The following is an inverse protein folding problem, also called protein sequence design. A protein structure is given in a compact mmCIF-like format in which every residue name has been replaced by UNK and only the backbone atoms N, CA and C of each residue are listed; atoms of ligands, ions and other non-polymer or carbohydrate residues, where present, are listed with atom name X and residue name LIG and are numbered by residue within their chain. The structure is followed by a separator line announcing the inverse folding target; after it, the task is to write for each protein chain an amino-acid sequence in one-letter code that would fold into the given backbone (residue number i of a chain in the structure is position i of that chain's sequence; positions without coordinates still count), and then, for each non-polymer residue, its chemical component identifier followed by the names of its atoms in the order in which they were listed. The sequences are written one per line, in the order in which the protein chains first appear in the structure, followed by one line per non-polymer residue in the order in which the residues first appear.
data_IF_068873073625
#
_entry.id   IF_068873073625
#
_cell.length_a   1.000
_cell.length_b   1.000
_cell.length_c   1.000
_cell.angle_alpha   90.00
_cell.angle_beta   90.00
_cell.angle_gamma   90.00
#
_symmetry.space_group_name_H-M   'P 1'
#
loop_
_entity.id
_entity.type
_entity.pdbx_description
1 polymer ?
#
# COMPACT_ATOMS: atom_id res chain seq x y z
N UNK A 1 -15.71 -27.98 -0.73
CA UNK A 1 -14.11 -27.25 -0.05
C UNK A 1 -13.33 -27.12 -1.29
N UNK A 2 -12.80 -26.21 -1.42
CA UNK A 2 -11.66 -25.32 -2.24
C UNK A 2 -10.60 -25.98 -1.99
N UNK A 3 -10.36 -26.25 -3.49
CA UNK A 3 -8.79 -26.62 -3.23
C UNK A 3 -7.68 -25.92 -3.91
N UNK A 4 -7.28 -25.17 -2.75
CA UNK A 4 -6.32 -24.02 -2.89
C UNK A 4 -5.16 -24.25 -2.40
N UNK A 5 -4.59 -25.44 -1.82
CA UNK A 5 -3.29 -25.32 -1.82
C UNK A 5 -2.99 -26.31 -2.99
N UNK A 6 -3.40 -27.46 -3.63
CA UNK A 6 -2.78 -28.03 -5.04
C UNK A 6 -2.56 -27.10 -5.83
N UNK A 7 -3.30 -25.73 -5.82
CA UNK A 7 -3.46 -25.01 -7.08
C UNK A 7 -2.36 -23.76 -6.52
N UNK A 8 -1.32 -23.95 -5.33
CA UNK A 8 -0.35 -23.26 -4.79
C UNK A 8 0.81 -22.75 -6.23
N UNK A 9 1.30 -23.26 -6.92
CA UNK A 9 2.18 -22.95 -7.76
C UNK A 9 1.70 -21.92 -8.84
N UNK A 10 0.08 -21.88 -9.03
CA UNK A 10 -0.28 -20.94 -9.96
C UNK A 10 -0.49 -19.60 -9.16
N UNK A 11 -1.08 -19.96 -7.70
CA UNK A 11 -0.86 -18.22 -7.37
C UNK A 11 0.44 -18.04 -6.82
N UNK A 12 1.87 -18.66 -6.62
CA UNK A 12 2.81 -18.06 -6.60
C UNK A 12 3.39 -18.01 -8.01
N UNK A 13 3.39 -18.24 -9.18
CA UNK A 13 3.50 -17.74 -10.22
C UNK A 13 3.00 -16.19 -10.62
N UNK A 14 1.10 -15.83 -10.71
CA UNK A 14 0.80 -14.75 -10.44
C UNK A 14 1.67 -14.23 -9.86
N UNK A 15 1.33 -14.03 -8.17
CA UNK A 15 2.28 -13.24 -7.35
C UNK A 15 4.07 -12.94 -7.94
N UNK A 16 4.35 -14.18 -8.16
CA UNK A 16 5.66 -13.16 -8.80
C UNK A 16 5.54 -12.72 -9.93
N UNK A 17 5.09 -12.89 -11.20
CA UNK A 17 4.96 -12.25 -12.28
C UNK A 17 4.73 -10.59 -11.66
N UNK A 18 3.73 -10.19 -11.01
CA UNK A 18 3.28 -8.93 -10.93
C UNK A 18 4.95 -8.08 -9.96
N UNK A 19 4.86 -9.04 -8.91
CA UNK A 19 6.34 -8.90 -8.52
C UNK A 19 7.47 -8.47 -8.92
N UNK A 20 7.85 -9.15 -10.24
CA UNK A 20 8.13 -8.73 -11.23
C UNK A 20 8.43 -7.81 -12.21
N UNK A 21 7.40 -7.61 -12.49
CA UNK A 21 6.97 -6.24 -13.11
C UNK A 21 7.00 -5.14 -11.79
N UNK A 22 6.99 -5.42 -10.92
CA UNK A 22 7.11 -4.44 -9.75
C UNK A 22 9.15 -3.80 -9.92
N UNK A 23 9.45 -5.10 -9.52
CA UNK A 23 11.27 -5.30 -9.37
C UNK A 23 11.45 -4.48 -10.94
N UNK A 24 11.33 -4.79 -11.64
CA UNK A 24 11.80 -4.35 -12.97
C UNK A 24 11.12 -2.45 -13.30
N UNK A 25 10.08 -2.55 -12.91
CA UNK A 25 9.72 -1.04 -12.82
C UNK A 25 10.48 -0.10 -11.95
N UNK A 26 11.32 -0.64 -10.30
CA UNK A 26 11.60 -0.33 -9.61
C UNK A 26 13.27 0.07 -10.04
N UNK A 27 13.72 -0.89 -10.60
CA UNK A 27 14.98 -0.57 -11.50
C UNK A 27 14.95 0.43 -12.26
N UNK A 28 14.21 0.35 -12.93
CA UNK A 28 13.92 1.60 -14.30
C UNK A 28 14.21 2.96 -14.32
N UNK A 29 12.17 3.02 -13.60
CA UNK A 29 12.31 4.01 -13.05
C UNK A 29 12.35 4.81 -11.56
N UNK A 30 12.46 3.17 -10.83
CA UNK A 30 12.27 4.12 -9.18
C UNK A 30 11.18 4.63 -8.63
N UNK A 31 11.14 4.88 -7.59
CA UNK A 31 9.81 5.15 -7.05
C UNK A 31 10.23 6.94 -6.91
N UNK A 32 9.08 7.22 -7.73
CA UNK A 32 8.63 9.25 -7.42
C UNK A 32 8.66 9.56 -6.41
N UNK A 33 9.22 10.27 -5.16
CA UNK A 33 9.46 10.89 -4.05
C UNK A 33 8.14 11.74 -4.06
N UNK A 34 7.86 12.00 -3.26
CA UNK A 34 6.37 13.33 -3.33
C UNK A 34 7.45 14.03 -2.28
N UNK A 35 6.71 15.74 -2.46
CA UNK A 35 7.46 16.67 -1.35
C UNK A 35 7.92 16.54 -0.18
N UNK A 36 6.57 16.11 0.25
CA UNK A 36 7.24 15.37 1.73
C UNK A 36 9.05 14.90 2.04
N UNK A 37 9.19 13.84 0.86
CA UNK A 37 10.30 13.20 1.42
C UNK A 37 11.33 13.84 -0.18
N UNK A 38 11.23 14.46 -0.36
CA UNK A 38 12.41 15.51 -1.61
C UNK A 38 12.43 17.11 -0.81
N UNK A 39 11.43 17.57 0.10
CA UNK A 39 11.68 18.56 -0.24
C UNK A 39 11.16 19.32 -1.20
N UNK A 40 10.03 20.66 -1.05
CA UNK A 40 10.12 21.81 -1.98
C UNK A 40 8.64 22.46 -1.51
N UNK A 41 7.77 22.99 -2.21
CA UNK A 41 6.90 24.27 -1.97
C UNK A 41 5.12 23.89 -2.31
N UNK A 42 4.26 23.71 -1.45
CA UNK A 42 2.94 23.94 -1.56
C UNK A 42 1.98 24.90 -1.09
N UNK A 43 1.41 25.03 -2.29
CA UNK A 43 0.43 26.24 -2.71
C UNK A 43 -1.02 25.77 -2.82
N UNK A 44 -1.92 26.28 -2.33
CA UNK A 44 -2.94 26.15 -2.39
C UNK A 44 -3.49 27.88 -2.61
N UNK A 45 -4.14 28.28 -3.99
CA UNK A 45 -5.08 29.22 -4.29
C UNK A 45 -6.36 28.62 -4.77
N UNK A 46 -7.52 29.48 -3.71
CA UNK A 46 -8.58 28.79 -3.57
C UNK A 46 -9.05 30.70 -4.96
N UNK A 47 -9.62 29.70 -5.85
CA UNK A 47 -10.67 30.50 -7.14
C UNK A 47 -11.42 30.90 -6.86
N UNK A 48 -12.08 30.96 -5.60
CA UNK A 48 -13.80 30.93 -5.59
C UNK A 48 -14.86 31.13 -6.32
N UNK A 49 -14.46 30.35 -7.41
CA UNK A 49 -15.67 29.87 -8.04
C UNK A 49 -14.66 28.48 -9.16
N UNK A 50 -15.78 27.64 -9.77
CA UNK A 50 -15.21 26.50 -10.80
C UNK A 50 -14.19 27.50 -12.29
N UNK A 51 -13.28 26.79 -12.17
CA UNK A 51 -12.33 27.07 -13.03
C UNK A 51 -11.69 26.04 -14.00
N UNK A 52 -11.09 25.76 -14.76
CA UNK A 52 -10.31 25.20 -16.07
C UNK A 52 -8.94 25.06 -15.12
N UNK A 53 -8.40 23.95 -14.75
CA UNK A 53 -7.40 22.95 -14.22
C UNK A 53 -6.41 23.41 -15.44
N UNK A 54 -7.22 23.25 -16.73
CA UNK A 54 -5.74 22.91 -18.02
C UNK A 54 -5.37 24.32 -17.90
N UNK A 55 -6.01 25.09 -17.53
CA UNK A 55 -5.69 26.84 -18.33
C UNK A 55 -4.48 26.97 -17.04
N UNK A 56 -4.80 27.11 -15.69
CA UNK A 56 -3.79 27.29 -14.30
C UNK A 56 -2.45 26.38 -14.56
N UNK A 57 -2.87 25.02 -15.30
CA UNK A 57 -1.94 23.97 -15.18
C UNK A 57 -0.84 24.76 -16.40
N UNK A 58 -1.29 25.65 -17.34
CA UNK A 58 -0.53 26.62 -18.95
C UNK A 58 0.47 27.25 -17.97
N UNK A 59 -0.41 28.39 -16.74
CA UNK A 59 0.22 29.21 -16.05
C UNK A 59 1.03 28.78 -15.27
N UNK A 60 1.25 27.61 -14.69
CA UNK A 60 2.14 27.20 -13.53
C UNK A 60 2.96 26.83 -14.12
N UNK A 61 3.67 26.08 -15.25
CA UNK A 61 4.22 25.18 -16.09
C UNK A 61 5.43 26.06 -16.11
N UNK A 62 4.90 27.29 -16.69
CA UNK A 62 6.16 28.57 -17.01
C UNK A 62 7.00 28.73 -15.73
N UNK A 63 6.55 28.61 -14.35
CA UNK A 63 7.51 28.94 -13.12
C UNK A 63 8.55 27.38 -12.08
N UNK A 64 6.67 26.36 -12.26
CA UNK A 64 7.40 25.12 -11.87
C UNK A 64 7.17 24.05 -12.83
N UNK A 65 8.09 23.88 -13.56
CA UNK A 65 8.27 22.43 -14.59
C UNK A 65 8.10 21.36 -14.16
N UNK A 66 8.15 21.03 -13.27
CA UNK A 66 8.25 19.61 -12.10
C UNK A 66 7.02 19.56 -11.25
N UNK A 67 5.93 20.73 -11.62
CA UNK A 67 4.85 20.55 -11.07
C UNK A 67 3.60 19.50 -10.52
N UNK A 68 3.12 19.36 -9.62
CA UNK A 68 2.26 18.49 -9.87
C UNK A 68 0.92 19.39 -8.85
N UNK A 69 -0.40 19.02 -9.70
CA UNK A 69 -1.25 20.22 -9.01
C UNK A 69 -2.60 19.02 -9.03
N UNK A 70 -3.50 19.92 -8.34
CA UNK A 70 -4.86 18.86 -8.07
C UNK A 70 -6.06 19.80 -7.54
N UNK A 71 -7.04 19.83 -8.23
CA UNK A 71 -8.23 20.36 -7.45
C UNK A 71 -8.39 19.67 -6.12
N UNK A 72 -9.18 21.19 -5.10
CA UNK A 72 -9.63 20.82 -3.80
C UNK A 72 -10.95 21.53 -4.12
N UNK A 73 -11.89 20.93 -4.17
CA UNK A 73 -13.63 20.95 -3.43
C UNK A 73 -13.74 22.08 -4.94
N UNK A 74 -13.30 22.08 -6.06
CA UNK A 74 -13.77 22.07 -7.64
C UNK A 74 -13.74 24.06 -7.12
N UNK A 75 -13.13 24.71 -6.19
CA UNK A 75 -13.04 25.74 -6.37
C UNK A 75 -11.73 26.29 -5.78
N UNK A 76 -10.67 25.73 -5.03
CA UNK A 76 -9.19 25.54 -5.18
C UNK A 76 -8.41 24.68 -5.73
N UNK A 77 -7.38 24.89 -5.96
CA UNK A 77 -6.46 24.17 -6.67
C UNK A 77 -4.69 24.27 -5.47
N UNK A 78 -4.52 22.94 -5.20
CA UNK A 78 -2.87 22.63 -5.11
C UNK A 78 -2.11 22.45 -6.22
N UNK A 79 -0.96 23.09 -5.39
CA UNK A 79 0.18 23.30 -6.58
C UNK A 79 1.47 23.07 -5.65
N UNK A 80 2.38 21.74 -6.38
CA UNK A 80 2.91 21.18 -5.39
C UNK A 80 4.64 21.01 -6.56
N UNK A 81 5.61 21.87 -6.11
CA UNK A 81 6.62 21.63 -6.70
C UNK A 81 7.98 21.99 -6.23
N UNK A 82 9.28 21.46 -6.34
CA UNK A 82 10.48 20.95 -5.52
C UNK A 82 11.06 22.37 -5.81
N UNK A 83 10.91 23.01 -6.74
CA UNK A 83 12.12 23.78 -7.56
C UNK A 83 11.29 25.17 -7.74
N UNK A 84 10.42 25.65 -6.81
CA UNK A 84 9.42 26.99 -6.85
C UNK A 84 10.41 27.91 -6.53
N UNK A 85 11.03 28.77 -6.53
CA UNK A 85 11.70 29.93 -5.93
C UNK A 85 10.56 30.98 -4.88
N UNK A 86 11.21 31.57 -4.48
CA UNK A 86 10.24 32.77 -3.81
C UNK A 86 9.77 33.72 -4.98
N UNK A 87 10.75 34.16 -5.46
CA UNK A 87 9.94 35.00 -7.07
C UNK A 87 9.31 34.37 -7.77
N UNK A 88 9.69 33.30 -7.90
CA UNK A 88 8.72 32.32 -9.37
C UNK A 88 6.92 32.47 -8.64
N UNK A 89 6.93 31.96 -6.97
CA UNK A 89 5.61 31.48 -6.39
C UNK A 89 4.90 33.36 -6.88
N UNK A 90 5.77 34.23 -6.86
CA UNK A 90 4.99 35.95 -6.72
C UNK A 90 4.65 36.09 -7.74
N UNK A 91 5.48 35.89 -9.10
CA UNK A 91 5.08 35.90 -10.54
C UNK A 91 3.98 35.12 -10.67
N UNK A 92 3.91 33.67 -10.60
CA UNK A 92 3.00 32.83 -10.72
C UNK A 92 1.51 33.00 -9.83
N UNK A 93 1.62 33.88 -8.87
CA UNK A 93 0.21 33.88 -8.14
C UNK A 93 -0.19 35.04 -8.78
N UNK A 94 0.92 36.25 -9.11
CA UNK A 94 0.54 37.24 -9.91
C UNK A 94 -0.30 36.92 -11.47
N UNK A 95 -0.01 36.04 -11.61
CA UNK A 95 -0.18 35.87 -13.22
C UNK A 95 -1.76 34.82 -12.78
N UNK A 96 -1.91 34.50 -12.11
CA UNK A 96 -3.06 33.31 -11.77
C UNK A 96 -4.09 34.45 -11.26
N UNK A 97 -3.60 35.59 -10.08
CA UNK A 97 -4.73 36.58 -9.54
C UNK A 97 -5.40 37.49 -10.76
N UNK A 98 -4.32 37.70 -11.63
CA UNK A 98 -4.84 38.49 -13.28
C UNK A 98 -5.92 38.34 -13.73
N UNK A 99 -5.71 36.75 -14.07
CA UNK A 99 -6.03 36.33 -15.13
C UNK A 99 -7.59 35.61 -14.42
N UNK A 100 -7.76 34.93 -12.82
CA UNK A 100 -9.02 34.31 -12.48
C UNK A 100 -9.13 35.67 -11.02
N UNK A 101 -9.97 36.35 -11.47
CA UNK A 101 -10.06 38.00 -10.62
C UNK A 101 -10.73 37.35 -9.77
N UNK A 102 -10.25 37.29 -8.16
CA UNK A 102 -10.98 37.10 -6.73
C UNK A 102 -10.11 35.55 -6.23
N UNK A 103 -9.48 35.30 -7.14
CA UNK A 103 -8.61 34.56 -6.78
C UNK A 103 -7.60 34.65 -5.55
N UNK A 104 -6.75 33.83 -4.36
CA UNK A 104 -6.20 34.05 -3.01
C UNK A 104 -5.81 32.80 -3.12
N UNK A 105 -4.37 33.22 -2.36
CA UNK A 105 -3.26 31.77 -2.26
C UNK A 105 -3.71 31.68 -0.33
N UNK A 106 -4.25 31.11 -0.31
CA UNK A 106 -5.30 30.15 1.35
C UNK A 106 -4.09 29.30 2.30
N UNK A 107 -3.18 28.56 1.51
CA UNK A 107 -2.28 28.37 2.05
C UNK A 107 -0.64 28.57 1.27
N UNK A 108 0.63 27.94 2.08
CA UNK A 108 1.72 28.14 1.42
C UNK A 108 2.64 27.70 2.61
N UNK A 109 3.00 25.89 2.62
CA UNK A 109 3.85 25.55 3.06
C UNK A 109 5.27 25.17 2.26
N UNK A 110 6.39 25.57 2.86
CA UNK A 110 7.94 24.68 2.22
C UNK A 110 8.50 24.10 3.18
N UNK A 111 8.51 23.10 2.27
CA UNK A 111 9.63 22.10 3.24
C UNK A 111 10.83 21.72 3.06
N UNK A 112 11.48 22.00 3.71
CA UNK A 112 13.50 22.19 3.57
C UNK A 112 13.36 20.73 2.94
N UNK A 113 14.07 20.54 2.29
CA UNK A 113 15.14 19.30 1.89
C UNK A 113 15.57 18.76 3.01
N UNK A 114 16.20 19.32 4.10
CA UNK A 114 17.19 18.38 5.28
C UNK A 114 15.36 17.74 5.62
N UNK A 115 14.83 18.33 6.27
CA UNK A 115 13.20 18.21 6.72
C UNK A 115 12.99 16.86 5.69
N UNK A 116 12.69 16.64 4.61
CA UNK A 116 12.38 15.56 4.11
C UNK A 116 13.04 14.68 3.83
N UNK A 117 14.75 14.58 4.06
CA UNK A 117 15.02 13.42 4.04
C UNK A 117 15.12 13.23 5.45
N UNK A 118 14.63 13.98 6.60
CA UNK A 118 14.83 12.97 8.00
C UNK A 118 13.27 12.78 7.94
N UNK A 119 11.86 13.00 7.53
CA UNK A 119 10.99 12.58 7.78
C UNK A 119 10.98 11.19 6.64
N UNK A 120 11.64 11.12 5.29
CA UNK A 120 11.64 9.71 4.38
C UNK A 120 12.74 8.80 5.42
N UNK A 121 13.61 9.31 6.60
CA UNK A 121 14.32 8.34 6.95
C UNK A 121 13.34 7.75 7.74
N UNK A 122 12.85 8.70 8.94
CA UNK A 122 11.90 8.34 9.48
C UNK A 122 10.95 7.28 9.20
N UNK A 123 10.18 7.29 8.42
CA UNK A 123 9.07 6.67 7.78
C UNK A 123 9.58 5.66 7.58
N UNK A 124 10.84 4.81 6.14
CA UNK A 124 11.40 4.14 6.64
C UNK A 124 12.02 3.30 8.21
N UNK A 125 12.47 3.97 9.02
CA UNK A 125 12.67 3.69 10.17
C UNK A 125 10.89 2.71 11.07
N UNK A 126 10.23 3.80 11.11
CA UNK A 126 8.85 3.07 11.27
C UNK A 126 7.96 1.75 10.61
N UNK A 127 8.16 1.87 9.32
CA UNK A 127 8.15 0.60 8.76
C UNK A 127 8.77 -0.64 9.18
N UNK A 128 10.25 -0.64 9.15
CA UNK A 128 11.24 -1.43 9.87
C UNK A 128 10.35 -2.09 11.14
N UNK A 129 10.16 -0.96 12.25
CA UNK A 129 9.77 -1.15 13.54
C UNK A 129 8.56 -1.94 13.93
N UNK A 130 7.38 -1.99 12.66
CA UNK A 130 6.28 -1.86 12.84
C UNK A 130 6.45 -3.46 12.34
N UNK A 131 7.11 -4.28 11.08
CA UNK A 131 7.62 -5.45 11.02
C UNK A 131 7.86 -6.61 12.51
N UNK A 132 8.90 -5.45 12.93
CA UNK A 132 9.67 -6.34 13.87
C UNK A 132 8.98 -6.53 15.04
N UNK A 133 8.17 -5.32 15.17
CA UNK A 133 6.90 -5.49 16.62
C UNK A 133 5.85 -6.73 15.96
N UNK A 134 5.15 -6.36 14.84
CA UNK A 134 4.14 -7.73 14.05
C UNK A 134 5.08 -9.09 14.23
N UNK A 135 6.69 -9.04 14.17
CA UNK A 135 7.41 -10.50 14.32
C UNK A 135 7.02 -10.71 15.92
N UNK A 136 7.20 -10.19 16.42
CA UNK A 136 7.62 -10.58 18.05
C UNK A 136 5.55 -11.16 18.45
N UNK A 137 5.00 -9.73 18.11
CA UNK A 137 3.45 -10.48 17.81
C UNK A 137 2.70 -11.74 17.75
N UNK A 138 3.42 -12.22 16.16
CA UNK A 138 2.94 -13.42 15.80
C UNK A 138 3.76 -14.21 16.39
N UNK A 139 4.98 -14.30 16.66
CA UNK A 139 6.05 -15.09 17.17
C UNK A 139 5.04 -15.79 19.16
N UNK A 140 4.62 -14.69 19.99
CA UNK A 140 4.07 -14.85 20.74
C UNK A 140 2.88 -15.82 20.71
N UNK A 141 1.84 -15.09 19.76
CA UNK A 141 0.53 -15.42 19.63
C UNK A 141 0.33 -17.22 19.15
N UNK A 142 1.60 -17.01 18.03
CA UNK A 142 1.56 -18.29 16.96
C UNK A 142 2.88 -19.46 17.36
N UNK A 143 2.81 -20.55 17.02
CA UNK A 143 4.34 -21.00 16.52
C UNK A 143 5.31 -20.55 15.18
N UNK A 144 6.27 -21.06 15.75
CA UNK A 144 7.10 -19.93 14.60
C UNK A 144 7.03 -20.54 13.05
N UNK A 145 6.25 -21.43 12.87
CA UNK A 145 6.10 -21.76 11.41
C UNK A 145 5.02 -20.78 10.94
N UNK A 146 4.05 -20.64 11.33
CA UNK A 146 3.10 -19.56 11.43
C UNK A 146 2.98 -17.80 11.40
N UNK A 147 4.00 -17.67 12.68
CA UNK A 147 5.37 -16.91 11.86
C UNK A 147 5.84 -16.56 10.96
N UNK A 148 7.02 -17.36 10.48
CA UNK A 148 7.81 -17.13 8.88
C UNK A 148 6.31 -16.94 7.92
N UNK A 149 5.54 -17.81 7.58
CA UNK A 149 4.44 -17.88 7.06
C UNK A 149 4.07 -16.63 6.20
N UNK A 150 3.60 -15.73 7.98
CA UNK A 150 3.15 -14.30 7.79
C UNK A 150 3.60 -13.30 7.55
N UNK A 151 4.88 -13.70 8.02
CA UNK A 151 5.60 -12.36 7.22
C UNK A 151 5.70 -12.61 5.82
N UNK A 152 6.30 -13.88 5.22
CA UNK A 152 6.03 -13.80 3.98
C UNK A 152 4.96 -13.30 3.08
N UNK A 153 4.00 -13.53 3.69
CA UNK A 153 2.94 -12.59 3.18
C UNK A 153 2.71 -11.35 3.29
N UNK A 154 3.36 -10.50 4.67
CA UNK A 154 3.20 -9.20 4.82
C UNK A 154 4.35 -8.87 3.55
N UNK A 155 5.64 -9.46 3.78
CA UNK A 155 6.52 -9.19 2.38
C UNK A 155 6.05 -8.87 1.67
N UNK A 156 5.37 -9.93 0.94
CA UNK A 156 4.59 -9.85 -0.48
C UNK A 156 3.90 -8.65 -0.57
N UNK A 157 2.80 -8.27 0.41
CA UNK A 157 2.02 -7.15 0.24
C UNK A 157 2.32 -6.00 0.13
N UNK A 158 3.74 -6.20 1.08
CA UNK A 158 4.49 -4.60 0.40
C UNK A 158 5.43 -4.73 -0.97
N UNK A 159 5.48 -5.31 -1.20
CA UNK A 159 5.86 -5.49 -2.96
C UNK A 159 5.21 -5.73 -3.82
N UNK A 160 3.69 -5.99 -3.29
CA UNK A 160 3.10 -5.72 -4.98
C UNK A 160 2.65 -4.41 -4.17
N UNK A 161 2.44 -3.49 -3.06
CA UNK A 161 2.23 -2.12 -3.06
C UNK A 161 3.65 -0.99 -3.85
N UNK A 162 4.35 -1.63 -3.77
CA UNK A 162 5.96 -0.72 -4.08
C UNK A 162 5.28 -1.18 -5.47
N UNK A 163 5.18 -2.32 -6.19
CA UNK A 163 4.84 -2.46 -8.07
C UNK A 163 3.94 -1.22 -8.17
N UNK A 164 2.34 -0.92 -7.28
CA UNK A 164 1.86 -0.33 -7.55
C UNK A 164 2.34 1.42 -7.91
N UNK A 165 3.13 1.48 -6.42
CA UNK A 165 3.83 3.07 -6.44
C UNK A 165 4.85 3.26 -7.47
N UNK A 166 5.52 2.20 -8.33
CA UNK A 166 6.23 2.60 -9.55
C UNK A 166 5.94 2.30 -10.56
N UNK A 167 4.94 1.20 -10.68
CA UNK A 167 4.39 1.15 -11.94
C UNK A 167 3.72 2.54 -12.79
N UNK A 168 2.81 3.00 -11.46
CA UNK A 168 1.79 4.12 -11.73
C UNK A 168 2.51 5.44 -11.36
N UNK A 169 3.58 5.41 -11.23
CA UNK A 169 4.26 6.87 -10.59
C UNK A 169 3.48 7.44 -9.50
N UNK A 170 3.17 6.84 -9.08
CA UNK A 170 2.46 7.43 -7.52
C UNK A 170 3.47 8.33 -6.73
N UNK A 171 3.19 9.62 -6.99
CA UNK A 171 3.45 10.17 -5.41
C UNK A 171 4.06 9.46 -4.33
N UNK A 172 5.71 8.76 -3.86
CA UNK A 172 5.42 8.43 -2.48
C UNK A 172 5.45 9.71 -1.34
N UNK A 173 4.76 9.99 -0.45
CA UNK A 173 4.72 10.95 0.40
C UNK A 173 3.93 10.78 2.22
N UNK A 174 4.24 11.00 2.71
CA UNK A 174 3.60 10.59 3.83
C UNK A 174 2.15 10.05 4.14
N UNK A 175 1.19 9.94 3.65
CA UNK A 175 0.19 9.03 3.30
C UNK A 175 0.56 7.92 2.57
N UNK A 176 1.95 7.48 2.10
CA UNK A 176 2.54 6.35 1.47
C UNK A 176 2.73 5.28 2.48
N UNK A 177 3.45 5.90 3.88
CA UNK A 177 3.30 5.16 4.99
C UNK A 177 2.34 4.76 5.67
N UNK A 178 0.77 5.58 5.69
CA UNK A 178 0.00 5.63 6.75
C UNK A 178 -1.11 4.21 5.65
N UNK A 179 -0.55 4.43 4.31
CA UNK A 179 -1.32 2.94 3.41
C UNK A 179 -0.79 1.58 3.84
N UNK A 180 0.80 1.66 3.59
CA UNK A 180 1.36 0.50 3.85
C UNK A 180 0.69 -0.49 5.39
N UNK A 181 1.00 0.58 6.17
CA UNK A 181 0.40 -0.08 7.50
C UNK A 181 -0.67 0.23 7.99
N UNK A 182 -1.24 0.75 6.96
CA UNK A 182 -3.00 0.26 6.86
C UNK A 182 -3.07 -1.20 5.89
N UNK A 183 -2.61 -1.50 5.02
CA UNK A 183 -2.62 -2.93 4.55
C UNK A 183 -2.15 -4.26 4.74
N UNK A 184 -0.77 -3.68 5.84
CA UNK A 184 -0.14 -4.43 7.03
C UNK A 184 -0.89 -4.81 7.97
N UNK A 185 -1.77 -4.36 9.15
CA UNK A 185 -2.68 -4.27 9.81
C UNK A 185 -3.73 -5.33 9.49
N UNK A 186 -4.65 -4.90 8.00
CA UNK A 186 -5.70 -5.58 7.14
C UNK A 186 -5.06 -6.95 7.09
N UNK A 187 -4.02 -6.81 6.52
CA UNK A 187 -3.33 -8.62 5.82
C UNK A 187 -3.21 -9.35 7.01
N UNK A 188 -2.60 -8.88 8.24
CA UNK A 188 -2.43 -9.59 8.88
C UNK A 188 -3.61 -10.62 9.87
N UNK A 189 -4.49 -9.16 9.85
CA UNK A 189 -5.55 -9.78 10.83
C UNK A 189 -6.34 -10.66 10.27
N UNK A 190 -6.91 -10.72 8.98
CA UNK A 190 -6.81 -11.86 8.13
C UNK A 190 -6.47 -13.37 7.93
N UNK A 191 -5.17 -13.27 7.75
CA UNK A 191 -4.10 -14.25 8.50
C UNK A 191 -4.14 -15.18 9.65
N UNK A 192 -4.10 -14.67 10.66
CA UNK A 192 -4.18 -14.70 11.87
C UNK A 192 -5.82 -15.33 12.29
N UNK A 193 -6.85 -14.98 11.34
CA UNK A 193 -7.97 -16.00 11.34
C UNK A 193 -8.07 -17.29 10.82
N UNK A 194 -7.25 -17.47 9.68
CA UNK A 194 -7.01 -18.16 8.96
C UNK A 194 -6.23 -19.50 9.49
N UNK A 195 -5.12 -18.71 10.48
CA UNK A 195 -4.03 -19.95 10.84
C UNK A 195 -4.53 -20.04 12.32
N UNK A 196 -5.64 -19.02 13.01
CA UNK A 196 -6.01 -19.61 14.23
C UNK A 196 -7.57 -20.54 14.13
N UNK A 197 -7.95 -20.96 12.53
CA UNK A 197 -9.01 -21.97 12.61
C UNK A 197 -7.93 -22.90 11.86
N UNK A 198 -6.71 -23.08 11.17
CA UNK A 198 -5.89 -24.14 11.16
C UNK A 198 -5.42 -24.81 12.34
N UNK A 199 -5.16 -24.31 13.80
CA UNK A 199 -4.73 -24.40 14.56
C UNK A 199 -5.86 -25.37 15.30
N UNK A 200 -7.02 -24.94 15.02
CA UNK A 200 -8.31 -25.48 15.41
C UNK A 200 -8.77 -26.80 14.70
N UNK A 201 -8.61 -26.85 13.37
CA UNK A 201 -9.00 -27.68 13.01
C UNK A 201 -7.79 -28.93 12.70
N UNK A 202 -6.87 -28.92 13.13
CA UNK A 202 -5.85 -29.86 13.80
C UNK A 202 -6.24 -30.54 14.91
N UNK A 203 -6.79 -29.80 16.04
CA UNK A 203 -7.17 -30.80 17.03
C UNK A 203 -8.26 -31.78 16.80
N UNK A 204 -9.61 -31.49 15.66
CA UNK A 204 -10.60 -32.23 15.41
C UNK A 204 -9.87 -33.08 13.90
N UNK A 205 -9.43 -32.73 13.08
CA UNK A 205 -9.04 -33.21 11.57
C UNK A 205 -7.61 -34.12 11.89
N UNK A 206 -7.58 -35.17 13.37
CA UNK A 206 -6.18 -35.48 13.11
C UNK A 206 -5.64 -36.53 12.10
N UNK A 207 -6.58 -37.23 11.52
CA UNK A 207 -6.37 -38.22 10.55
C UNK A 207 -5.96 -37.51 8.88
N UNK A 208 -6.83 -36.52 8.99
CA UNK A 208 -6.57 -35.74 7.63
C UNK A 208 -4.84 -34.90 7.07
N UNK A 209 -5.24 -35.36 5.74
CA UNK A 209 -3.22 -34.42 5.42
C UNK A 209 -3.77 -33.41 5.45
N UNK A 210 -2.10 -32.63 5.77
CA UNK A 210 -2.30 -31.06 6.24
C UNK A 210 -2.69 -30.57 4.98
N UNK A 211 -2.64 -30.82 3.59
CA UNK A 211 -3.48 -30.11 2.60
C UNK A 211 -5.19 -29.78 3.07
N UNK A 212 -5.40 -30.84 3.01
CA UNK A 212 -7.14 -31.20 3.24
C UNK A 212 -6.92 -29.84 4.43
N UNK A 213 -6.81 -30.36 5.36
CA UNK A 213 -6.80 -28.93 7.01
C UNK A 213 -6.87 -28.23 6.27
N UNK A 214 -5.61 -27.55 5.45
CA UNK A 214 -5.70 -26.14 5.56
C UNK A 214 -6.78 -25.76 4.26
N UNK A 215 -6.98 -26.54 3.49
CA UNK A 215 -8.46 -26.02 2.23
C UNK A 215 -9.82 -26.01 3.17
N UNK A 216 -9.70 -26.87 3.95
CA UNK A 216 -11.08 -26.80 5.09
C UNK A 216 -10.96 -25.42 5.99
N UNK A 217 -9.94 -25.46 6.32
CA UNK A 217 -9.97 -24.27 7.36
C UNK A 217 -9.75 -23.02 6.49
N UNK A 218 -9.51 -22.80 5.26
CA UNK A 218 -9.24 -21.82 4.42
C UNK A 218 -10.60 -21.69 4.01
N UNK A 219 -11.52 -22.79 3.66
CA UNK A 219 -13.23 -22.67 2.97
C UNK A 219 -13.83 -22.05 3.95
N UNK A 220 -13.61 -22.67 5.29
CA UNK A 220 -14.57 -22.27 6.48
C UNK A 220 -14.17 -20.28 7.23
N UNK A 221 -13.14 -19.73 6.76
CA UNK A 221 -13.01 -18.32 6.95
C UNK A 221 -13.04 -17.71 6.02
N UNK A 222 -13.47 -18.14 4.50
CA UNK A 222 -13.49 -17.43 3.13
C UNK A 222 -14.74 -15.97 3.41
N UNK A 223 -15.30 -16.54 3.77
CA UNK A 223 -16.99 -15.57 3.91
C UNK A 223 -16.79 -14.63 4.79
N UNK A 224 -15.81 -14.65 5.61
CA UNK A 224 -15.17 -13.83 6.80
C UNK A 224 -14.71 -12.78 5.95
N UNK A 225 -13.28 -13.40 5.50
CA UNK A 225 -11.97 -13.15 4.91
C UNK A 225 -12.76 -11.98 4.04
N UNK A 226 -13.91 -12.35 2.96
CA UNK A 226 -14.12 -11.67 1.85
C UNK A 226 -15.35 -10.21 2.34
N UNK A 227 -16.12 -10.67 3.20
CA UNK A 227 -17.08 -10.21 4.13
C UNK A 227 -16.26 -8.91 4.36
N UNK A 228 -15.29 -9.02 4.98
CA UNK A 228 -14.13 -7.55 5.56
C UNK A 228 -13.53 -6.99 5.30
N UNK A 229 -13.16 -7.49 3.92
CA UNK A 229 -12.18 -6.81 2.73
C UNK A 229 -13.54 -5.82 1.78
N UNK A 230 -14.74 -6.54 1.61
CA UNK A 230 -15.62 -6.02 0.95
C UNK A 230 -16.01 -4.22 2.06
N UNK A 231 -16.56 -4.64 2.90
CA UNK A 231 -16.99 -3.41 3.58
C UNK A 231 -16.02 -2.26 3.57
N UNK A 232 -14.31 -2.38 3.62
CA UNK A 232 -13.15 -1.45 3.74
C UNK A 232 -13.12 -1.08 2.06
N UNK A 233 -13.82 -2.12 0.84
CA UNK A 233 -13.10 -1.74 -0.03
C UNK A 233 -14.29 -0.65 -0.53
N UNK A 234 -16.09 -0.71 0.06
CA UNK A 234 -17.05 -0.03 -0.41
C UNK A 234 -16.56 1.51 -0.15
N UNK A 235 -15.88 1.47 0.86
CA UNK A 235 -15.54 2.78 1.61
C UNK A 235 -14.27 3.35 0.85
N UNK A 236 -13.54 2.48 0.68
CA UNK A 236 -12.22 3.30 0.01
C UNK A 236 -12.69 3.56 -1.37
N UNK A 237 -13.44 3.17 -2.36
CA UNK A 237 -14.24 3.03 -3.99
C UNK A 237 -15.13 4.61 -3.62
N UNK A 238 -15.58 4.72 -2.42
CA UNK A 238 -16.48 6.28 -2.01
C UNK A 238 -15.53 7.06 -1.83
N UNK A 239 -14.21 7.35 -1.07
CA UNK A 239 -13.47 8.16 -1.16
C UNK A 239 -12.86 8.12 -2.41
N UNK A 240 -12.22 6.87 -3.18
CA UNK A 240 -11.75 7.16 -4.63
C UNK A 240 -12.47 7.97 -5.33
N UNK A 241 -13.88 8.07 -5.76
CA UNK A 241 -15.04 8.57 -6.56
C UNK A 241 -14.88 9.78 -5.96
N UNK A 242 -15.59 10.41 -4.78
CA UNK A 242 -16.14 11.12 -4.24
C UNK A 242 -15.01 12.75 -3.56
N UNK A 243 -13.82 12.11 -3.53
CA UNK A 243 -12.65 12.78 -2.81
C UNK A 243 -11.33 12.54 -3.86
N UNK A 244 -11.61 13.93 -4.45
CA UNK A 244 -10.46 13.43 -5.85
C UNK A 244 -9.38 14.17 -5.16
N UNK A 245 -8.70 14.72 -3.72
CA UNK A 245 -7.14 15.37 -3.74
C UNK A 245 -7.04 14.24 -3.01
N UNK A 246 -7.61 12.71 -2.56
CA UNK A 246 -7.03 11.62 -2.12
C UNK A 246 -6.99 10.51 -3.39
N UNK A 247 -7.01 11.00 -4.38
CA UNK A 247 -6.52 9.07 -5.50
C UNK A 247 -5.36 9.03 -5.57
N UNK A 248 -4.17 9.65 -5.09
CA UNK A 248 -2.88 9.03 -5.05
C UNK A 248 -3.05 8.13 -3.38
N UNK A 249 -3.84 8.77 -2.86
CA UNK A 249 -3.90 7.64 -1.31
C UNK A 249 -4.93 6.64 -1.67
N UNK A 250 -6.22 6.55 -2.07
CA UNK A 250 -6.93 5.73 -2.05
C UNK A 250 -6.55 4.62 -3.24
N UNK A 251 -6.11 4.90 -4.53
CA UNK A 251 -5.93 4.40 -5.92
C UNK A 251 -4.99 3.00 -4.80
N UNK A 252 -3.70 3.31 -4.45
CA UNK A 252 -2.87 2.40 -3.74
C UNK A 252 -3.13 1.31 -2.93
N UNK A 253 -4.33 1.99 -1.93
CA UNK A 253 -4.61 1.48 -0.89
C UNK A 253 -5.69 0.21 -1.28
N UNK A 254 -6.58 0.74 -2.37
CA UNK A 254 -7.74 -0.37 -2.83
C UNK A 254 -6.39 -1.32 -3.38
N UNK A 255 -6.06 -1.19 -4.35
CA UNK A 255 -4.89 -2.61 -4.92
C UNK A 255 -3.90 -3.53 -3.62
N UNK A 256 -3.95 -2.58 -2.62
CA UNK A 256 -3.10 -3.14 -0.97
C UNK A 256 -3.78 -4.59 -0.73
N UNK A 257 -5.56 -3.53 -0.21
CA UNK A 257 -6.26 -4.24 0.69
C UNK A 257 -6.74 -5.56 0.02
N UNK A 258 -6.94 -5.29 -1.43
CA UNK A 258 -7.22 -6.67 -2.33
C UNK A 258 -6.62 -7.62 -2.65
N UNK A 259 -4.89 -6.96 -2.27
CA UNK A 259 -3.84 -7.95 -2.20
C UNK A 259 -3.73 -8.59 -1.08
N UNK A 260 -3.79 -8.08 0.01
CA UNK A 260 -3.70 -8.24 1.38
C UNK A 260 -4.44 -9.92 1.87
N UNK A 261 -5.75 -9.20 1.25
CA UNK A 261 -6.35 -10.47 1.67
C UNK A 261 -6.42 -11.79 0.57
N UNK A 262 -6.05 -11.11 -0.40
CA UNK A 262 -5.92 -12.46 -1.64
C UNK A 262 -4.26 -12.89 -1.22
N UNK A 263 -3.18 -12.91 -0.50
CA UNK A 263 -2.01 -12.80 0.61
C UNK A 263 -2.57 -13.80 1.38
N UNK A 264 -2.79 -13.61 2.36
CA UNK A 264 -3.70 -14.13 3.65
C UNK A 264 -4.26 -15.82 3.31
N UNK A 265 -4.83 -15.80 1.69
CA UNK A 265 -5.79 -16.72 1.62
C UNK A 265 -4.87 -17.45 0.77
N UNK A 266 -4.17 -17.36 -0.68
CA UNK A 266 -3.51 -17.58 -1.35
C UNK A 266 -1.73 -17.66 -1.20
N UNK A 267 -1.20 -16.84 -0.33
CA UNK A 267 0.17 -17.02 -0.24
C UNK A 267 0.54 -17.65 0.99
N UNK A 268 -0.10 -17.23 2.29
CA UNK A 268 0.37 -17.69 3.47
C UNK A 268 0.12 -18.85 4.15
N UNK A 269 -1.18 -19.69 4.03
CA UNK A 269 -1.76 -20.90 3.94
C UNK A 269 -1.10 -21.75 3.26
N UNK A 270 -0.40 -21.30 1.85
CA UNK A 270 0.58 -22.12 1.11
C UNK A 270 2.07 -22.54 1.63
N UNK A 271 2.81 -21.10 2.26
CA UNK A 271 3.61 -21.22 3.01
C UNK A 271 3.68 -21.92 4.18
N UNK A 272 2.80 -21.56 4.85
CA UNK A 272 2.67 -22.53 5.81
C UNK A 272 2.56 -24.14 5.25
N UNK A 273 1.86 -25.00 4.86
CA UNK A 273 1.58 -26.14 4.09
C UNK A 273 3.31 -26.48 3.50
N UNK A 274 4.21 -25.78 3.36
CA UNK A 274 5.11 -26.39 2.39
C UNK A 274 6.12 -25.99 3.86
N UNK A 275 6.18 -25.45 4.57
CA UNK A 275 6.82 -26.11 6.01
C UNK A 275 6.87 -26.70 6.78
N UNK A 276 5.75 -26.69 6.87
CA UNK A 276 4.70 -28.31 7.65
C UNK A 276 5.39 -29.78 6.97
N UNK A 277 5.00 -29.73 6.16
CA UNK A 277 5.39 -30.84 5.11
C UNK A 277 7.14 -30.81 5.11
N UNK A 278 7.83 -29.92 4.73
CA UNK A 278 9.35 -30.13 4.96
C UNK A 278 9.90 -30.80 6.09
N UNK A 279 9.40 -30.13 7.27
CA UNK A 279 9.25 -30.59 8.68
C UNK A 279 9.14 -31.96 9.11
N UNK A 280 8.06 -32.40 8.21
CA UNK A 280 7.91 -33.64 8.87
C UNK A 280 8.72 -34.71 7.56
N UNK A 281 9.05 -34.26 6.68
CA UNK A 281 10.06 -35.17 5.75
C UNK A 281 11.21 -35.00 6.29
N UNK A 282 11.83 -34.05 7.37
CA UNK A 282 13.27 -34.07 7.90
C UNK A 282 13.13 -34.62 9.18
N UNK A 283 12.04 -34.58 9.83
CA UNK A 283 11.94 -35.64 10.87
C UNK A 283 11.75 -37.32 10.93
N UNK A 284 11.78 -38.02 9.38
CA UNK A 284 11.26 -38.70 8.88
C UNK A 284 12.85 -39.60 8.63
N UNK A 285 13.57 -38.73 8.00
CA UNK A 285 14.92 -38.88 7.26
C UNK A 285 16.00 -38.78 8.55
N UNK A 286 15.65 -38.41 10.02
CA UNK A 286 16.76 -37.91 11.04
C UNK A 286 16.44 -40.10 11.71
N UNK A 287 14.78 -40.18 11.26
CA UNK A 287 14.45 -41.19 11.61
C UNK A 287 14.83 -42.67 11.02
N UNK A 288 15.08 -42.86 10.28
CA UNK A 288 15.75 -43.93 9.76
C UNK A 288 17.87 -43.64 9.70
#
# INVERSE_FOLDING_TARGET
MLKIIEKTKIWFAISGIIILIGMVSLATKGLDYGLDFKGGTVIEINMNKSFDKDQVDEIVKKYAPDYQSNKVNNTSIEIKSANLTNEGINSMVKEITTTFKGSAVTNQENIGASIGKETRNKAFQAVIIAAVAMLIYVGIRFEFKFGVAAILSLVHDVLIMLTVYSVFQIPVDSMFIAAILTVIGYSINDTIVVFDRIRENQKYMRKSNVTELADASITQTMTRSINTVLTVLITLISVYIFVPSLDNFAKPLLVGIISGCYSSIFIASPFWVIFKNHAAKKKLAISK
#
